data_IF_688283150049
#
_entry.id   IF_688283150049
#
_cell.length_a   1.000
_cell.length_b   1.000
_cell.length_c   1.000
_cell.angle_alpha   90.00
_cell.angle_beta   90.00
_cell.angle_gamma   90.00
#
_symmetry.space_group_name_H-M   'P 1'
#
loop_
_entity.id
_entity.type
_entity.pdbx_description
1 polymer ?
#
# COMPACT_ATOMS: atom_id res chain seq x y z
N UNK A 1 3.73 -3.23 -16.46
CA UNK A 1 3.42 -4.94 -16.76
C UNK A 1 3.20 -5.38 -15.42
N UNK A 2 1.84 -5.93 -15.81
CA UNK A 2 0.68 -6.05 -14.46
C UNK A 2 1.26 -7.81 -13.48
N UNK A 3 1.34 -7.85 -12.32
CA UNK A 3 1.97 -8.77 -11.53
C UNK A 3 -0.41 -9.76 -12.47
N UNK A 4 0.02 -11.04 -12.56
CA UNK A 4 -0.79 -11.86 -12.99
C UNK A 4 -1.30 -12.53 -12.06
N UNK A 5 -2.95 -11.98 -11.45
CA UNK A 5 -3.46 -12.56 -10.98
C UNK A 5 -4.02 -14.39 -11.06
N UNK A 6 -2.93 -14.91 -10.07
CA UNK A 6 -3.48 -16.46 -10.86
C UNK A 6 -2.53 -17.53 -10.77
N UNK A 7 -1.20 -16.93 -10.39
CA UNK A 7 -0.27 -17.46 -9.89
C UNK A 7 -0.08 -19.28 -9.13
N UNK A 8 0.07 -20.20 -9.72
CA UNK A 8 0.40 -21.48 -8.15
C UNK A 8 1.35 -21.19 -8.21
N UNK A 9 1.04 -20.85 -6.48
CA UNK A 9 2.54 -21.37 -5.34
C UNK A 9 3.54 -22.34 -5.80
N UNK A 10 2.78 -23.52 -6.07
CA UNK A 10 3.59 -24.62 -6.47
C UNK A 10 3.88 -24.70 -7.78
N UNK A 11 4.11 -23.81 -8.81
CA UNK A 11 4.51 -24.07 -10.48
C UNK A 11 6.40 -24.52 -10.44
N UNK A 12 6.41 -25.04 -11.20
CA UNK A 12 8.08 -25.32 -11.58
C UNK A 12 8.43 -24.93 -12.81
N UNK A 13 9.43 -23.98 -12.91
CA UNK A 13 10.24 -23.50 -14.18
C UNK A 13 10.44 -24.60 -14.68
N UNK A 14 10.14 -25.09 -16.21
CA UNK A 14 10.53 -26.07 -17.11
C UNK A 14 10.99 -25.55 -18.72
N UNK A 15 11.40 -24.55 -18.23
CA UNK A 15 11.73 -23.75 -19.70
C UNK A 15 11.73 -22.36 -19.65
N UNK A 16 12.83 -21.47 -20.44
CA UNK A 16 13.15 -20.76 -20.30
C UNK A 16 13.30 -19.82 -21.98
N UNK A 17 12.45 -18.44 -22.13
CA UNK A 17 12.41 -18.50 -23.47
C UNK A 17 12.37 -16.66 -23.85
N UNK A 18 13.81 -16.46 -23.98
CA UNK A 18 13.86 -14.86 -23.85
C UNK A 18 13.42 -13.88 -22.45
N UNK A 19 12.42 -13.16 -22.58
CA UNK A 19 11.36 -13.23 -21.73
C UNK A 19 10.60 -13.59 -20.67
N UNK A 20 10.52 -14.68 -21.66
CA UNK A 20 8.76 -15.22 -20.65
C UNK A 20 9.94 -16.43 -19.97
N UNK A 21 8.84 -17.03 -18.72
CA UNK A 21 9.61 -18.61 -18.25
C UNK A 21 8.35 -19.09 -18.83
N UNK A 22 8.49 -20.62 -18.88
CA UNK A 22 7.53 -21.57 -18.95
C UNK A 22 7.32 -22.59 -17.67
N UNK A 23 6.33 -22.13 -16.77
CA UNK A 23 5.83 -22.90 -15.57
C UNK A 23 5.24 -24.06 -16.55
N UNK A 24 5.38 -25.33 -14.90
CA UNK A 24 4.26 -25.87 -15.25
C UNK A 24 3.43 -26.34 -13.94
N UNK A 25 2.34 -25.85 -13.31
CA UNK A 25 1.69 -26.19 -12.12
C UNK A 25 0.71 -27.28 -11.89
N UNK A 26 1.27 -28.49 -12.84
CA UNK A 26 1.09 -29.76 -12.58
C UNK A 26 -0.67 -29.84 -13.09
N UNK A 27 -1.38 -29.26 -13.27
CA UNK A 27 -2.74 -29.14 -14.03
C UNK A 27 -1.86 -28.54 -16.12
N UNK A 28 -1.28 -27.60 -16.24
CA UNK A 28 -0.97 -26.86 -17.19
C UNK A 28 0.16 -26.32 -17.14
N UNK A 29 0.44 -26.38 -18.63
CA UNK A 29 1.85 -25.48 -18.66
C UNK A 29 1.49 -24.46 -19.40
N UNK A 30 1.79 -23.44 -18.61
CA UNK A 30 1.52 -21.49 -19.67
C UNK A 30 2.86 -20.88 -19.06
N UNK A 31 2.66 -19.69 -20.05
CA UNK A 31 4.32 -19.21 -20.44
C UNK A 31 3.64 -17.64 -19.07
N UNK A 32 4.95 -17.74 -18.88
CA UNK A 32 4.85 -15.95 -17.84
C UNK A 32 5.70 -15.24 -18.14
N UNK A 33 5.30 -13.77 -18.39
CA UNK A 33 6.99 -12.88 -18.25
C UNK A 33 7.60 -12.71 -17.19
N UNK A 34 9.21 -12.65 -17.81
CA UNK A 34 9.94 -12.41 -16.61
C UNK A 34 10.06 -11.05 -16.05
N UNK A 35 9.22 -11.00 -14.82
CA UNK A 35 9.36 -10.11 -13.82
C UNK A 35 10.39 -10.83 -12.90
N UNK A 36 10.36 -9.37 -11.44
CA UNK A 36 11.15 -9.83 -10.46
C UNK A 36 10.30 -10.77 -9.50
N UNK A 37 8.82 -10.19 -9.61
CA UNK A 37 7.87 -11.65 -8.38
C UNK A 37 8.55 -12.80 -8.96
N UNK A 38 8.29 -13.48 -10.36
CA UNK A 38 8.65 -14.87 -10.54
C UNK A 38 10.00 -15.08 -10.35
N UNK A 39 10.74 -14.42 -10.15
CA UNK A 39 12.28 -14.34 -10.42
C UNK A 39 12.62 -14.74 -8.82
N UNK A 40 12.11 -14.15 -7.79
CA UNK A 40 12.27 -14.47 -6.19
C UNK A 40 11.65 -15.20 -6.25
N UNK A 41 10.59 -15.67 -6.46
CA UNK A 41 9.39 -16.88 -6.32
C UNK A 41 9.76 -18.61 -6.84
N UNK A 42 10.83 -18.78 -8.04
CA UNK A 42 10.45 -19.79 -8.48
C UNK A 42 12.19 -19.85 -8.89
N UNK A 43 13.15 -19.08 -9.08
CA UNK A 43 14.55 -19.16 -8.95
C UNK A 43 15.03 -18.68 -8.02
N UNK A 44 14.85 -17.96 -7.04
CA UNK A 44 15.63 -17.82 -6.06
C UNK A 44 14.62 -18.11 -4.55
N UNK A 45 13.99 -18.90 -4.62
CA UNK A 45 12.76 -19.51 -3.50
C UNK A 45 12.47 -18.75 -2.49
N UNK A 46 12.14 -17.18 -2.98
CA UNK A 46 11.31 -16.31 -1.96
C UNK A 46 9.51 -16.48 -2.33
N UNK A 47 9.36 -18.01 -2.66
CA UNK A 47 7.90 -17.87 -2.79
C UNK A 47 7.20 -17.05 -1.90
N UNK A 48 7.31 -16.99 -0.49
CA UNK A 48 6.86 -16.59 0.89
C UNK A 48 7.05 -15.17 0.63
N UNK A 49 7.77 -14.74 0.65
CA UNK A 49 8.00 -13.22 0.23
C UNK A 49 7.02 -13.09 -1.04
N UNK A 50 6.75 -13.02 -1.93
CA UNK A 50 5.93 -12.43 -2.88
C UNK A 50 4.24 -12.83 -2.84
N UNK A 51 3.97 -14.27 -2.42
CA UNK A 51 2.79 -14.76 -2.05
C UNK A 51 2.29 -15.06 -0.92
N UNK A 52 2.92 -14.45 0.15
CA UNK A 52 2.61 -14.57 1.75
C UNK A 52 1.84 -13.55 2.19
N UNK A 53 1.26 -13.32 3.35
CA UNK A 53 0.46 -12.39 3.87
C UNK A 53 1.01 -12.16 5.75
N UNK A 54 0.18 -11.51 6.02
CA UNK A 54 1.08 -11.13 7.33
C UNK A 54 1.20 -12.19 8.43
N UNK A 55 1.29 -13.62 8.31
CA UNK A 55 1.44 -14.49 8.79
C UNK A 55 2.78 -15.10 8.77
N UNK A 56 2.96 -14.50 7.09
CA UNK A 56 4.62 -14.42 6.63
C UNK A 56 5.48 -14.47 7.30
N UNK A 57 6.66 -14.79 7.74
CA UNK A 57 7.46 -14.40 8.55
C UNK A 57 8.42 -13.19 7.97
N UNK A 58 8.96 -12.25 8.62
CA UNK A 58 9.70 -11.38 7.82
C UNK A 58 10.94 -12.20 6.45
N UNK A 59 11.17 -11.58 5.51
CA UNK A 59 12.79 -11.75 4.94
C UNK A 59 13.85 -10.85 5.39
N UNK A 60 14.53 -11.29 6.03
CA UNK A 60 16.44 -10.39 6.24
C UNK A 60 17.12 -10.58 5.85
N UNK A 61 17.54 -9.95 5.47
CA UNK A 61 18.29 -9.48 4.30
C UNK A 61 19.87 -8.73 5.13
N UNK A 62 20.74 -9.65 5.20
CA UNK A 62 22.13 -9.39 6.58
C UNK A 62 23.03 -9.09 5.44
N UNK A 63 22.95 -7.79 4.10
CA UNK A 63 23.98 -6.96 3.86
C UNK A 63 23.86 -5.68 4.07
N UNK A 64 25.11 -5.01 4.59
CA UNK A 64 24.71 -3.48 4.94
C UNK A 64 24.18 -2.51 3.81
N UNK A 65 23.29 -1.89 4.27
CA UNK A 65 22.27 -1.82 5.63
C UNK A 65 21.38 -3.26 5.34
N UNK A 66 21.43 -3.62 6.54
CA UNK A 66 20.19 -4.34 6.43
C UNK A 66 18.96 -4.62 6.64
N UNK A 67 18.34 -5.26 5.88
CA UNK A 67 16.95 -5.07 5.28
C UNK A 67 15.94 -5.89 5.86
N UNK A 68 14.88 -5.85 6.23
CA UNK A 68 13.58 -6.56 6.63
C UNK A 68 12.49 -6.41 5.31
N UNK A 69 11.91 -7.51 5.20
CA UNK A 69 10.87 -7.26 3.90
C UNK A 69 9.67 -8.42 4.39
N UNK A 70 8.36 -7.81 4.65
CA UNK A 70 7.68 -8.22 5.24
C UNK A 70 5.93 -8.20 4.09
N UNK A 71 5.78 -9.26 3.89
CA UNK A 71 4.59 -9.05 3.50
C UNK A 71 3.50 -8.68 3.84
N UNK A 72 2.40 -8.41 3.32
CA UNK A 72 0.88 -7.72 4.30
C UNK A 72 0.16 -8.79 4.05
N UNK A 73 -1.57 -8.08 4.04
CA UNK A 73 -2.81 -8.64 3.58
C UNK A 73 -3.03 -8.40 2.27
N UNK A 74 -2.34 -7.27 1.21
CA UNK A 74 -2.13 -7.33 0.15
C UNK A 74 -0.68 -7.42 -0.35
N UNK A 75 -1.06 -8.53 -1.90
CA UNK A 75 0.14 -8.96 -2.59
C UNK A 75 0.77 -7.78 -3.22
N UNK A 76 0.37 -6.28 -3.06
CA UNK A 76 1.01 -5.38 -3.42
C UNK A 76 1.85 -4.62 -2.87
N UNK A 77 1.82 -4.87 -1.18
CA UNK A 77 1.97 -3.45 -0.02
C UNK A 77 2.99 -5.00 0.64
N UNK A 78 4.31 -3.89 0.89
CA UNK A 78 5.57 -4.85 1.72
C UNK A 78 5.48 -3.65 3.27
N UNK A 79 5.65 -4.11 4.24
CA UNK A 79 6.09 -3.25 5.12
C UNK A 79 8.29 -3.75 5.31
N UNK A 80 8.78 -2.19 5.14
CA UNK A 80 10.24 -2.05 4.84
C UNK A 80 10.76 -1.66 5.96
N UNK A 81 11.55 -2.07 6.66
CA UNK A 81 12.78 -1.64 7.75
C UNK A 81 13.95 -1.99 6.78
N UNK A 82 14.87 -1.12 7.08
CA UNK A 82 16.47 -0.76 7.37
C UNK A 82 16.92 -0.35 8.42
N UNK A 83 17.84 -1.18 8.81
CA UNK A 83 18.96 -0.87 10.27
C UNK A 83 18.02 -0.96 11.06
N UNK A 84 18.01 0.06 12.30
CA UNK A 84 17.47 -0.32 13.28
C UNK A 84 16.22 1.03 13.06
N UNK A 85 16.22 1.34 11.97
CA UNK A 85 14.96 2.80 11.46
C UNK A 85 13.04 1.78 11.78
N UNK A 86 12.28 2.82 11.62
CA UNK A 86 11.19 2.42 11.50
C UNK A 86 10.42 1.88 10.78
N UNK A 87 9.68 0.81 10.86
CA UNK A 87 8.90 -0.11 9.70
C UNK A 87 8.55 1.19 8.72
N UNK A 88 8.06 0.90 7.68
CA UNK A 88 7.56 2.05 6.56
C UNK A 88 6.50 0.98 5.35
N UNK A 89 5.73 1.29 4.72
CA UNK A 89 4.97 0.68 3.90
C UNK A 89 4.95 1.26 2.67
N UNK A 90 5.51 0.26 1.48
CA UNK A 90 5.02 0.71 0.31
C UNK A 90 3.90 1.08 -0.22
N UNK A 91 3.12 1.92 -1.23
CA UNK A 91 2.23 2.09 -2.13
C UNK A 91 2.13 0.72 -2.68
N UNK A 92 1.36 0.36 -3.53
CA UNK A 92 0.86 -0.59 -4.55
C UNK A 92 1.57 -0.35 -5.98
N UNK A 93 1.33 0.70 -6.16
CA UNK A 93 2.51 1.40 -7.34
C UNK A 93 4.22 1.34 -7.21
N UNK A 94 4.76 1.01 -6.11
CA UNK A 94 5.63 1.19 -5.71
C UNK A 94 6.44 -0.85 -5.37
N UNK A 95 5.33 -1.80 -5.68
CA UNK A 95 5.17 -2.86 -5.25
C UNK A 95 6.61 -3.29 -6.10
N UNK A 96 6.69 -3.37 -7.44
CA UNK A 96 7.39 -3.87 -8.50
C UNK A 96 9.26 -3.41 -8.19
N UNK A 97 9.15 -2.11 -7.40
CA UNK A 97 10.67 -1.24 -7.34
C UNK A 97 10.81 -2.26 -5.77
N UNK A 98 10.14 -2.53 -4.77
CA UNK A 98 10.51 -3.18 -3.60
C UNK A 98 11.09 -4.75 -4.00
N UNK A 99 10.56 -5.26 -5.08
CA UNK A 99 10.58 -6.52 -5.79
C UNK A 99 12.29 -6.10 -6.48
N UNK A 100 11.97 -5.47 -7.38
CA UNK A 100 13.47 -5.44 -7.86
C UNK A 100 14.27 -5.11 -6.84
N UNK A 101 14.62 -4.17 -6.26
CA UNK A 101 15.27 -3.83 -4.96
C UNK A 101 16.05 -5.58 -3.99
N UNK A 102 15.11 -6.14 -3.83
CA UNK A 102 14.62 -7.40 -3.51
C UNK A 102 15.77 -8.66 -4.24
N UNK A 103 15.27 -8.52 -4.96
CA UNK A 103 15.88 -9.47 -6.20
C UNK A 103 17.25 -8.95 -6.39
N UNK A 104 17.96 -7.39 -6.25
CA UNK A 104 18.91 -7.04 -7.05
C UNK A 104 20.32 -7.76 -5.25
N UNK A 105 19.47 -7.16 -4.06
CA UNK A 105 20.12 -8.25 -3.10
C UNK A 105 20.38 -9.65 -3.41
N UNK A 106 19.32 -10.75 -3.30
CA UNK A 106 19.59 -11.71 -4.27
C UNK A 106 20.63 -11.84 -5.24
N UNK A 107 20.45 -11.69 -5.67
CA UNK A 107 21.43 -11.80 -6.73
C UNK A 107 23.05 -11.39 -6.57
N UNK A 108 23.41 -9.84 -5.99
CA UNK A 108 24.44 -8.82 -6.06
C UNK A 108 25.08 -8.72 -4.42
N UNK A 109 24.14 -8.65 -4.06
CA UNK A 109 24.47 -8.70 -2.34
C UNK A 109 24.33 -7.08 -1.99
N UNK A 110 23.73 -6.11 -2.87
CA UNK A 110 23.42 -4.68 -2.55
C UNK A 110 22.17 -4.39 -2.08
N UNK A 111 21.94 -3.59 -0.93
CA UNK A 111 20.81 -3.07 -0.92
C UNK A 111 20.45 -2.03 -1.70
N UNK A 112 21.10 -1.03 -2.13
CA UNK A 112 20.92 -0.05 -2.69
C UNK A 112 19.65 0.81 -3.05
N UNK A 113 19.06 -0.42 -3.47
CA UNK A 113 17.66 -0.19 -4.18
C UNK A 113 16.58 0.17 -3.32
N UNK A 114 16.81 -0.72 -2.13
CA UNK A 114 15.80 -0.72 -1.24
C UNK A 114 15.86 0.30 -0.30
N UNK A 115 17.35 0.32 0.14
CA UNK A 115 17.58 1.59 1.28
C UNK A 115 17.46 3.03 0.71
N UNK A 116 17.80 3.21 -1.11
CA UNK A 116 16.47 4.69 -1.10
C UNK A 116 15.23 4.55 -1.53
N UNK A 117 14.72 3.66 -2.15
CA UNK A 117 13.31 3.34 -1.88
C UNK A 117 12.54 3.64 -0.17
N UNK A 118 13.35 2.87 0.84
CA UNK A 118 13.10 3.26 2.17
C UNK A 118 12.79 4.95 2.68
N UNK A 119 14.08 5.00 2.28
CA UNK A 119 14.27 6.77 2.67
C UNK A 119 13.54 7.64 1.94
N UNK A 120 13.40 7.66 0.61
CA UNK A 120 12.26 8.01 0.13
C UNK A 120 10.67 7.97 0.63
N UNK A 121 10.40 6.24 1.26
CA UNK A 121 9.17 5.96 1.84
C UNK A 121 9.16 6.78 2.97
N UNK A 122 10.03 7.25 3.64
CA UNK A 122 10.44 7.42 5.18
C UNK A 122 10.36 9.35 5.04
N UNK A 123 10.43 9.98 4.21
CA UNK A 123 10.12 11.34 3.49
C UNK A 123 9.39 11.21 2.87
N UNK A 124 8.31 10.38 3.00
CA UNK A 124 6.64 10.82 2.27
C UNK A 124 5.69 10.54 3.56
N UNK A 125 6.00 9.76 4.20
CA UNK A 125 5.14 8.68 5.28
C UNK A 125 5.18 9.97 6.29
N UNK A 126 3.26 10.48 7.11
CA UNK A 126 3.59 10.86 8.06
C UNK A 126 4.20 9.95 9.31
N UNK A 127 4.31 10.22 10.26
CA UNK A 127 4.65 9.42 11.47
C UNK A 127 2.98 8.71 12.37
N UNK A 128 3.19 7.46 12.10
CA UNK A 128 2.16 6.74 12.44
C UNK A 128 1.88 6.38 14.36
N UNK A 129 3.01 6.61 15.11
CA UNK A 129 2.79 6.75 16.46
C UNK A 129 2.36 8.13 16.85
N UNK A 130 3.20 9.06 16.26
CA UNK A 130 2.58 10.75 16.54
C UNK A 130 1.24 11.01 16.27
N UNK A 131 1.16 10.20 14.95
CA UNK A 131 -0.65 10.42 14.86
C UNK A 131 -1.37 9.88 15.75
N UNK A 132 -1.46 8.67 15.62
CA UNK A 132 -2.04 7.75 16.66
C UNK A 132 -2.08 8.27 18.39
N UNK A 133 -0.62 9.06 18.72
CA UNK A 133 -0.61 10.13 20.17
C UNK A 133 -1.90 11.39 19.86
N UNK A 134 -1.20 11.96 18.70
CA UNK A 134 -2.07 12.97 18.63
C UNK A 134 -3.74 12.68 18.48
N UNK A 135 -4.49 11.78 18.03
CA UNK A 135 -5.71 11.41 17.67
C UNK A 135 -6.25 11.34 19.07
N UNK A 136 -5.23 10.08 20.22
CA UNK A 136 -5.91 9.68 21.56
C UNK A 136 -6.08 11.40 22.44
N UNK A 137 -5.17 12.47 22.17
CA UNK A 137 -4.97 12.61 23.38
C UNK A 137 -6.02 14.32 22.88
N UNK A 138 -5.92 14.62 21.48
CA UNK A 138 -6.66 15.80 21.27
C UNK A 138 -8.12 15.52 21.11
N UNK A 139 -8.47 14.18 19.98
CA UNK A 139 -9.17 14.01 19.34
C UNK A 139 -9.65 15.08 18.39
N UNK A 140 -8.93 15.74 17.45
CA UNK A 140 -8.59 16.55 16.24
C UNK A 140 -9.67 16.08 15.93
N UNK A 141 -10.07 14.52 15.08
CA UNK A 141 -10.97 14.01 14.32
C UNK A 141 -12.20 13.16 15.20
N UNK A 142 -13.50 13.17 14.81
CA UNK A 142 -14.49 12.05 15.38
C UNK A 142 -13.52 10.87 16.00
N UNK A 143 -13.53 10.79 17.08
CA UNK A 143 -13.37 8.99 17.02
C UNK A 143 -13.80 8.19 17.03
N UNK A 144 -15.09 8.71 16.70
CA UNK A 144 -16.14 7.13 16.24
C UNK A 144 -16.19 6.48 15.56
N UNK A 145 -15.30 7.28 14.25
CA UNK A 145 -15.18 7.38 12.82
C UNK A 145 -14.18 6.89 12.55
N UNK A 146 -12.79 6.49 13.15
CA UNK A 146 -12.22 6.07 12.99
C UNK A 146 -11.05 4.65 13.60
N UNK A 147 -10.96 3.85 12.39
CA UNK A 147 -10.44 2.51 12.52
C UNK A 147 -8.64 2.66 12.47
N UNK A 148 -7.88 2.34 12.93
CA UNK A 148 -6.16 2.61 12.85
C UNK A 148 -6.03 0.94 12.80
N UNK A 149 -5.41 0.96 11.58
CA UNK A 149 -4.97 -0.46 10.39
C UNK A 149 -3.28 -0.33 10.25
N UNK A 150 -2.86 -0.93 9.39
CA UNK A 150 -1.57 -0.74 8.86
C UNK A 150 -1.55 0.21 7.53
N UNK A 151 -2.66 0.48 6.78
CA UNK A 151 -1.99 0.80 5.45
C UNK A 151 -2.49 2.24 6.14
N UNK A 152 -3.38 2.09 7.19
CA UNK A 152 -3.86 3.96 7.38
C UNK A 152 -5.04 4.04 8.62
N UNK A 153 -5.62 4.94 8.19
CA UNK A 153 -6.81 5.61 8.55
C UNK A 153 -8.09 4.91 7.86
N UNK A 154 -8.76 4.00 8.81
CA UNK A 154 -10.13 3.92 7.71
C UNK A 154 -11.27 5.04 8.73
N UNK A 155 -11.71 5.37 8.25
CA UNK A 155 -12.46 6.45 8.26
C UNK A 155 -14.13 6.12 7.66
N UNK A 156 -15.07 6.97 8.19
CA UNK A 156 -16.49 6.52 8.83
C UNK A 156 -16.42 5.27 7.96
N UNK A 157 -16.28 3.72 8.57
CA UNK A 157 -15.85 2.48 7.65
C UNK A 157 -15.89 2.28 6.14
N UNK A 158 -15.66 3.51 5.39
CA UNK A 158 -15.57 3.93 3.95
C UNK A 158 -14.49 4.19 3.09
N UNK A 159 -13.40 5.37 4.07
CA UNK A 159 -12.48 5.51 3.23
C UNK A 159 -11.01 5.17 3.77
N UNK A 160 -10.12 5.20 3.11
CA UNK A 160 -8.92 4.46 3.38
C UNK A 160 -8.24 5.67 3.01
N UNK A 161 -7.53 6.67 4.41
CA UNK A 161 -6.37 7.21 4.22
C UNK A 161 -4.98 7.02 4.67
N UNK A 162 -4.16 6.52 3.64
CA UNK A 162 -3.01 5.94 3.65
C UNK A 162 -2.03 6.48 4.38
N UNK A 163 -0.80 6.13 5.17
CA UNK A 163 -0.02 7.16 5.59
C UNK A 163 1.03 7.43 4.69
N UNK A 164 0.53 7.98 3.49
CA UNK A 164 1.40 8.22 2.18
C UNK A 164 0.44 9.46 1.87
N UNK A 165 -0.58 9.54 3.12
CA UNK A 165 -2.10 10.86 3.03
C UNK A 165 -2.63 10.59 1.54
N UNK A 166 -2.57 9.06 1.44
CA UNK A 166 -3.22 8.98 0.05
C UNK A 166 -5.19 8.55 0.59
N UNK A 167 -6.01 9.30 -0.26
CA UNK A 167 -7.58 8.42 -0.27
C UNK A 167 -7.55 7.56 -1.00
N UNK A 168 -8.46 6.28 -0.68
CA UNK A 168 -9.08 4.69 -1.29
C UNK A 168 -10.54 5.05 -0.88
N UNK A 169 -11.11 3.87 -1.18
CA UNK A 169 -12.43 3.16 -0.90
C UNK A 169 -11.88 1.93 0.10
N UNK A 170 -12.46 1.95 1.11
CA UNK A 170 -12.22 0.76 2.08
C UNK A 170 -12.28 -0.67 1.20
N UNK A 171 -13.21 -0.79 0.02
CA UNK A 171 -13.45 -1.58 -0.92
C UNK A 171 -12.40 -1.92 -1.43
N UNK A 172 -11.40 -1.12 -1.99
CA UNK A 172 -10.19 -1.00 -2.59
C UNK A 172 -9.37 -1.97 -2.63
N UNK A 173 -9.92 -2.91 -3.44
CA UNK A 173 -8.37 -4.17 -3.25
C UNK A 173 -7.55 -3.38 -4.75
N UNK A 174 -6.28 -3.67 -4.12
CA UNK A 174 -4.95 -2.95 -4.67
C UNK A 174 -4.71 -3.77 -6.05
N UNK A 175 -4.89 -5.07 -5.81
CA UNK A 175 -4.50 -6.09 -7.12
C UNK A 175 -5.39 -6.07 -8.30
N UNK A 176 -6.78 -5.25 -8.30
CA UNK A 176 -7.48 -5.05 -8.62
C UNK A 176 -7.05 -3.53 -9.67
N UNK A 177 -6.73 -3.44 -11.32
CA UNK A 177 -6.41 -2.29 -11.98
C UNK A 177 -7.37 -1.34 -11.84
N UNK A 178 -6.83 -0.17 -11.74
CA UNK A 178 -7.75 1.20 -11.68
C UNK A 178 -8.49 1.53 -13.27
N UNK A 179 -9.47 2.22 -13.05
CA UNK A 179 -9.67 2.78 -14.38
C UNK A 179 -9.92 4.18 -14.00
N UNK A 180 -9.08 4.84 -15.34
CA UNK A 180 -9.11 6.48 -15.34
C UNK A 180 -10.47 6.98 -16.04
N UNK A 181 -11.27 8.27 -15.30
CA UNK A 181 -11.86 8.51 -16.39
C UNK A 181 -11.79 9.73 -16.60
N UNK A 182 -11.50 10.27 -18.01
CA UNK A 182 -10.81 11.33 -18.33
C UNK A 182 -11.01 11.65 -19.76
N UNK A 183 -11.57 11.92 -20.71
CA UNK A 183 -11.87 12.10 -22.09
C UNK A 183 -12.07 10.53 -22.66
N UNK A 184 -12.27 9.69 -21.82
CA UNK A 184 -12.88 8.34 -22.31
C UNK A 184 -12.44 7.34 -20.60
N UNK A 185 -12.89 6.20 -20.87
CA UNK A 185 -12.13 5.33 -20.32
C UNK A 185 -11.01 4.57 -20.35
N UNK A 186 -9.58 4.64 -19.35
CA UNK A 186 -8.85 4.05 -19.75
C UNK A 186 -8.10 3.19 -18.47
N UNK A 187 -8.11 1.85 -18.64
CA UNK A 187 -7.51 0.89 -17.48
C UNK A 187 -5.82 1.48 -17.25
N UNK A 188 -5.88 1.88 -16.00
CA UNK A 188 -4.19 1.97 -15.39
C UNK A 188 -4.18 0.82 -14.19
N UNK A 189 -2.53 0.82 -14.24
CA UNK A 189 -2.04 0.12 -13.33
C UNK A 189 -1.64 1.04 -12.33
N UNK A 190 -1.81 2.04 -11.97
CA UNK A 190 -1.49 2.76 -11.16
C UNK A 190 -2.48 3.21 -10.04
N UNK A 191 -2.08 3.41 -9.07
CA UNK A 191 -3.20 3.36 -7.54
C UNK A 191 -3.64 4.64 -8.00
N UNK A 192 -4.96 5.13 -8.54
CA UNK A 192 -5.49 6.37 -8.49
C UNK A 192 -6.22 6.64 -7.26
N UNK A 193 -5.66 7.57 -6.95
CA UNK A 193 -6.56 8.50 -5.24
C UNK A 193 -7.66 8.44 -5.90
N UNK A 194 -8.42 7.73 -4.68
CA UNK A 194 -10.04 8.06 -5.18
C UNK A 194 -10.33 9.54 -5.26
N UNK A 195 -10.08 10.15 -4.11
CA UNK A 195 -10.23 11.25 -4.10
C UNK A 195 -9.05 12.17 -3.76
N UNK A 196 -8.35 13.22 -4.86
CA UNK A 196 -7.39 14.34 -4.65
C UNK A 196 -7.94 15.24 -3.77
N UNK A 197 -7.38 15.15 -2.08
CA UNK A 197 -7.96 16.19 -0.94
C UNK A 197 -6.69 16.84 -1.22
N UNK A 198 -6.56 18.50 -1.80
CA UNK A 198 -5.38 19.46 -1.27
C UNK A 198 -6.00 20.58 -0.76
N UNK A 199 -5.47 21.07 0.49
CA UNK A 199 -5.69 22.13 0.68
C UNK A 199 -5.04 23.24 0.00
N UNK A 200 -6.44 24.46 0.57
CA UNK A 200 -6.08 26.30 -0.07
C UNK A 200 -5.44 26.57 0.71
N UNK A 201 -4.02 26.52 0.23
CA UNK A 201 -2.76 27.39 1.34
C UNK A 201 -1.85 25.98 2.10
N UNK A 202 -0.65 26.73 2.62
CA UNK A 202 -0.05 25.91 3.51
C UNK A 202 -0.47 26.27 4.80
N UNK A 203 -0.45 24.67 5.07
CA UNK A 203 -0.98 24.49 6.91
C UNK A 203 0.25 25.32 7.72
N UNK A 204 0.24 26.02 8.68
CA UNK A 204 0.53 26.64 9.74
C UNK A 204 1.03 25.49 10.45
N UNK A 205 2.28 25.25 11.15
CA UNK A 205 3.25 24.62 11.83
C UNK A 205 1.77 24.22 13.13
N UNK A 206 1.61 23.20 13.50
CA UNK A 206 0.73 23.03 14.91
C UNK A 206 1.48 22.30 16.01
N UNK A 207 2.24 23.80 17.11
CA UNK A 207 2.62 22.84 18.24
C UNK A 207 1.75 22.14 19.04
N UNK A 208 2.15 21.01 19.81
CA UNK A 208 1.15 20.12 20.67
C UNK A 208 1.82 21.30 21.89
N UNK A 209 0.40 21.08 22.60
CA UNK A 209 0.38 21.90 24.49
C UNK A 209 1.22 20.87 25.02
N UNK A 210 2.77 21.44 25.24
CA UNK A 210 3.62 20.58 26.23
C UNK A 210 4.24 19.69 25.94
N UNK A 211 4.56 18.58 24.69
CA UNK A 211 5.54 18.39 24.09
C UNK A 211 6.13 18.67 23.41
N UNK A 212 7.90 18.86 23.46
CA UNK A 212 8.75 19.46 22.25
C UNK A 212 8.68 18.69 20.99
N UNK A 213 7.37 18.14 20.65
CA UNK A 213 7.11 17.57 19.11
C UNK A 213 6.36 18.20 18.44
N UNK A 214 6.49 18.87 17.08
CA UNK A 214 5.52 19.46 16.04
C UNK A 214 5.27 18.91 15.26
N UNK A 215 4.08 19.34 15.07
CA UNK A 215 3.32 18.69 13.28
C UNK A 215 3.84 19.19 12.55
N UNK A 216 4.65 18.36 11.41
CA UNK A 216 4.96 18.88 10.04
C UNK A 216 3.76 19.22 9.26
N UNK A 217 4.33 19.62 8.34
CA UNK A 217 3.30 20.00 6.53
C UNK A 217 2.53 18.71 6.39
N UNK A 218 2.78 17.55 6.69
CA UNK A 218 2.50 16.13 5.95
C UNK A 218 1.53 15.45 7.39
N UNK A 219 1.94 15.46 8.36
CA UNK A 219 1.10 15.31 9.50
C UNK A 219 -0.14 16.36 9.40
N UNK A 220 0.29 17.71 9.42
CA UNK A 220 -0.84 18.46 9.07
C UNK A 220 -2.19 18.06 8.25
N UNK A 221 -1.28 18.33 7.12
CA UNK A 221 -2.25 17.95 5.85
C UNK A 221 -3.13 16.33 6.16
N UNK A 222 -1.91 15.53 6.39
CA UNK A 222 -3.29 13.96 6.72
C UNK A 222 -3.87 14.65 7.72
N UNK A 223 -3.63 15.38 8.56
CA UNK A 223 -4.70 15.25 10.19
C UNK A 223 -6.50 16.02 9.35
N UNK A 224 -5.74 17.09 8.52
CA UNK A 224 -7.02 17.70 7.79
C UNK A 224 -7.24 16.78 6.63
N UNK A 225 -7.30 16.02 6.08
CA UNK A 225 -7.77 14.93 5.18
C UNK A 225 -8.80 14.21 5.72
N UNK A 226 -8.33 13.76 7.39
CA UNK A 226 -8.76 12.89 8.52
C UNK A 226 -9.83 13.73 8.60
N UNK A 227 -9.76 14.84 8.91
CA UNK A 227 -10.94 15.33 9.22
C UNK A 227 -12.27 15.79 8.54
N UNK A 228 -11.86 16.08 7.13
CA UNK A 228 -12.80 16.29 6.18
C UNK A 228 -13.77 15.15 5.79
N UNK A 229 -12.98 13.93 5.95
CA UNK A 229 -13.07 12.80 5.50
C UNK A 229 -14.10 12.01 6.48
N UNK A 230 -13.93 12.57 7.85
CA UNK A 230 -14.79 12.44 9.06
C UNK A 230 -16.12 13.18 8.96
N UNK A 231 -16.52 14.42 8.03
CA UNK A 231 -16.98 15.41 8.28
C UNK A 231 -17.45 15.53 6.73
N UNK A 232 -17.37 14.92 5.90
CA UNK A 232 -17.84 15.09 4.12
C UNK A 232 -19.31 15.39 3.63
N UNK A 233 -19.69 14.80 4.68
CA UNK A 233 -21.56 14.96 4.66
C UNK A 233 -21.36 16.91 4.60
N UNK A 234 -20.97 17.45 5.75
CA UNK A 234 -21.18 18.17 6.24
C UNK A 234 -20.48 19.86 5.53
N UNK A 235 -19.89 18.79 4.13
CA UNK A 235 -18.94 19.97 3.65
C UNK A 235 -19.30 20.06 1.94
N UNK A 236 -19.96 19.21 1.59
CA UNK A 236 -20.49 18.91 -0.06
C UNK A 236 -21.70 19.16 -0.10
N UNK A 237 -22.36 19.65 -1.23
CA UNK A 237 -24.11 19.87 -1.60
C UNK A 237 -24.26 18.63 -2.69
N UNK A 238 -23.64 17.29 -2.57
CA UNK A 238 -23.39 16.45 -3.92
C UNK A 238 -24.27 15.46 -3.06
N UNK A 239 -24.89 15.32 -2.50
CA UNK A 239 -25.95 14.28 -1.46
C UNK A 239 -25.91 13.35 -2.37
N UNK A 240 -26.77 13.10 -3.84
CA UNK A 240 -26.69 12.04 -4.34
C UNK A 240 -24.93 11.05 -5.40
N UNK A 241 -24.39 11.58 -5.14
CA UNK A 241 -22.83 11.39 -5.03
C UNK A 241 -22.33 10.73 -3.49
N UNK A 242 -22.39 11.05 -3.18
CA UNK A 242 -22.67 10.15 -1.61
C UNK A 242 -23.28 9.00 -1.36
N UNK A 243 -24.38 9.32 -1.77
CA UNK A 243 -25.52 8.39 -1.46
C UNK A 243 -25.00 7.05 -2.57
N UNK A 244 -24.58 7.59 -3.46
CA UNK A 244 -24.26 6.49 -4.35
C UNK A 244 -22.96 5.08 -3.99
N UNK A 245 -22.13 6.21 -3.53
CA UNK A 245 -20.93 5.65 -2.77
C UNK A 245 -21.36 4.80 -1.87
N UNK A 246 -21.76 5.58 -0.82
CA UNK A 246 -22.13 5.00 0.16
C UNK A 246 -22.60 3.11 0.45
N UNK A 247 -23.90 3.53 -0.93
CA UNK A 247 -24.34 2.26 -1.27
C UNK A 247 -23.39 1.42 -2.16
N UNK A 248 -22.32 1.65 -2.37
CA UNK A 248 -21.57 0.78 -3.20
C UNK A 248 -20.61 -0.07 -2.07
N UNK A 249 -20.59 0.67 -1.91
CA UNK A 249 -19.54 0.49 -0.19
C UNK A 249 -20.07 -0.99 0.44
N UNK A 250 -21.69 -0.07 0.68
CA UNK A 250 -22.37 -1.82 1.43
C UNK A 250 -22.67 -2.67 0.83
N UNK A 251 -22.86 -2.60 -0.22
CA UNK A 251 -23.36 -3.64 -1.68
C UNK A 251 -21.39 -4.58 -2.18
N UNK A 252 -21.04 -4.25 -1.98
CA UNK A 252 -19.61 -4.80 -1.96
C UNK A 252 -19.03 -5.27 -0.82
N UNK A 253 -19.49 -4.65 0.19
CA UNK A 253 -19.38 -5.37 1.56
C UNK A 253 -20.27 -6.82 1.42
N UNK A 254 -21.45 -6.51 1.62
CA UNK A 254 -22.43 -7.47 1.73
C UNK A 254 -22.39 -8.65 0.89
N UNK A 255 -21.55 -8.52 -0.13
CA UNK A 255 -21.06 -10.06 -0.88
C UNK A 255 -19.89 -10.81 0.01
N UNK A 256 -20.04 -11.95 -0.05
CA UNK A 256 -19.29 -12.84 0.32
C UNK A 256 -17.96 -12.35 -0.39
N UNK A 257 -16.60 -11.86 -0.25
CA UNK A 257 -15.88 -12.42 -0.83
C UNK A 257 -15.42 -14.05 -0.78
N UNK A 258 -15.75 -14.24 -1.85
CA UNK A 258 -15.27 -15.27 -2.68
C UNK A 258 -14.06 -15.27 -3.16
N UNK A 259 -13.19 -14.80 -2.59
CA UNK A 259 -11.90 -15.35 -3.00
C UNK A 259 -11.19 -16.36 -2.81
N UNK A 260 -11.06 -16.96 -3.37
CA UNK A 260 -10.08 -17.94 -3.94
C UNK A 260 -8.74 -18.57 -3.64
#
# INVERSE_FOLDING_TARGET
MTFDEGLPEDAEIIGEFGNSYLIDDGETTRSIARTPAYELAYVHGHADLVFGDTETPPTIFDVPPEVRVEPTRSDRVFTLQVDDGRPVQNPPSETDRVLKGVLEIVRNGTADTLAHLYDDLCERQVDKELLTRVQRQYSPVPPASIQITDDGWVIEDMFLLTWLGTVYLVTRNFDDPTYRIGGGISRTDEDVEFIGLTPRGDPDPFELPGDDESLDEREMLFLWKAYWLATYRERHDDDLFWDLIERHVQETRAQPQNHR
#
